data_IF_810695731759
#
_entry.id   IF_810695731759
#
_cell.length_a   1.000
_cell.length_b   1.000
_cell.length_c   1.000
_cell.angle_alpha   90.00
_cell.angle_beta   90.00
_cell.angle_gamma   90.00
#
_symmetry.space_group_name_H-M   'P 1'
#
loop_
_entity.id
_entity.type
_entity.pdbx_description
1 polymer ?
#
# COMPACT_ATOMS: atom_id res chain seq x y z
N UNK A 1 -25.04 -0.31 9.91
CA UNK A 1 -23.49 0.06 9.01
C UNK A 1 -23.36 -0.31 8.03
N UNK A 2 -23.01 0.62 6.82
CA UNK A 2 -22.58 0.27 5.96
C UNK A 2 -21.89 -0.83 5.50
N UNK A 3 -21.53 -1.76 4.20
CA UNK A 3 -20.89 -2.71 4.47
C UNK A 3 -19.28 -2.36 3.87
N UNK A 4 -18.15 -3.09 4.43
CA UNK A 4 -17.15 -2.79 4.46
C UNK A 4 -16.58 -2.76 3.07
N UNK A 5 -15.25 -1.70 1.84
CA UNK A 5 -15.33 -1.96 1.17
C UNK A 5 -14.11 -3.02 0.89
N UNK A 6 -13.49 -3.53 1.91
CA UNK A 6 -12.74 -4.76 1.83
C UNK A 6 -13.30 -5.85 3.23
N UNK A 7 -13.35 -6.64 2.66
CA UNK A 7 -13.43 -7.95 3.59
C UNK A 7 -12.86 -9.31 3.88
N UNK A 8 -11.75 -9.38 4.43
CA UNK A 8 -10.81 -10.12 4.81
C UNK A 8 -11.46 -11.65 5.74
N UNK A 9 -12.20 -12.56 5.46
CA UNK A 9 -12.51 -13.68 6.03
C UNK A 9 -11.64 -15.37 5.94
N UNK A 10 -11.42 -15.35 7.36
CA UNK A 10 -10.37 -16.94 7.48
C UNK A 10 -9.15 -16.89 6.27
N UNK A 11 -8.50 -16.06 5.71
CA UNK A 11 -8.16 -16.42 4.97
C UNK A 11 -6.21 -16.92 5.02
N UNK A 12 -5.69 -18.00 4.90
CA UNK A 12 -4.99 -18.71 4.99
C UNK A 12 -3.65 -19.24 3.93
N UNK A 13 -2.23 -18.96 4.94
CA UNK A 13 -1.21 -19.20 3.68
C UNK A 13 0.07 -19.97 4.49
N UNK A 14 0.08 -21.43 3.96
CA UNK A 14 1.77 -21.77 3.81
C UNK A 14 2.78 -22.07 3.45
N UNK A 15 3.75 -21.62 3.63
CA UNK A 15 4.97 -21.53 2.85
C UNK A 15 5.98 -23.21 3.67
N UNK A 16 5.95 -24.62 3.26
CA UNK A 16 6.01 -25.26 3.64
C UNK A 16 5.67 -25.84 4.55
N UNK A 17 6.63 -26.13 5.75
CA UNK A 17 6.39 -26.19 7.46
C UNK A 17 5.61 -24.83 8.01
N UNK A 18 5.99 -23.31 7.42
CA UNK A 18 5.26 -22.57 8.14
C UNK A 18 4.23 -21.69 7.57
N UNK A 19 3.28 -21.65 8.68
CA UNK A 19 1.96 -21.08 8.38
C UNK A 19 2.11 -19.43 8.76
N UNK A 20 2.36 -18.87 7.54
CA UNK A 20 2.31 -17.83 7.58
C UNK A 20 1.66 -17.04 7.66
N UNK A 21 -0.05 -17.27 7.44
CA UNK A 21 -1.40 -16.66 7.76
C UNK A 21 -2.13 -17.30 8.04
N UNK A 22 -3.21 -17.51 9.43
CA UNK A 22 -4.04 -18.54 9.60
C UNK A 22 -5.12 -17.88 9.82
N UNK A 23 -6.19 -18.58 9.68
CA UNK A 23 -7.40 -17.89 9.31
C UNK A 23 -7.41 -16.20 10.03
N UNK A 24 -6.73 -15.33 9.00
CA UNK A 24 -6.71 -13.84 9.16
C UNK A 24 -8.01 -13.20 9.08
N UNK A 25 -9.15 -12.75 9.89
CA UNK A 25 -10.09 -11.88 9.09
C UNK A 25 -10.45 -10.47 9.82
N UNK A 26 -10.70 -9.19 8.76
CA UNK A 26 -10.74 -8.12 9.35
C UNK A 26 -11.57 -7.00 8.27
N UNK A 27 -12.13 -6.11 8.20
CA UNK A 27 -12.32 -5.28 7.25
C UNK A 27 -11.96 -4.16 7.64
N UNK A 28 -12.31 -3.15 6.18
CA UNK A 28 -11.46 -2.20 6.28
C UNK A 28 -12.89 -1.29 5.45
N UNK A 29 -13.29 -0.16 6.36
CA UNK A 29 -14.63 0.16 5.44
C UNK A 29 -14.66 1.79 4.50
N UNK A 30 -15.11 1.94 3.72
CA UNK A 30 -14.76 2.89 2.54
C UNK A 30 -14.42 4.32 3.48
N UNK A 31 -13.59 4.93 2.59
CA UNK A 31 -13.16 6.09 3.33
C UNK A 31 -12.14 6.55 4.70
N UNK A 32 -11.99 5.52 4.94
CA UNK A 32 -11.04 5.15 5.99
C UNK A 32 -9.52 4.93 5.77
N UNK A 33 -8.93 5.05 6.86
CA UNK A 33 -7.46 4.46 7.04
C UNK A 33 -7.26 3.59 8.37
N UNK A 34 -6.66 2.33 7.50
CA UNK A 34 -6.74 1.77 8.47
C UNK A 34 -5.03 1.21 8.50
N UNK A 35 -4.54 0.89 9.60
CA UNK A 35 -3.59 0.30 9.92
C UNK A 35 -3.29 -0.75 10.24
N UNK A 36 -2.30 -1.45 9.29
CA UNK A 36 -2.27 -3.11 9.74
C UNK A 36 -0.43 -3.19 10.59
N UNK A 37 -0.04 -3.26 11.53
CA UNK A 37 0.97 -3.60 12.77
C UNK A 37 0.84 -4.66 13.52
N UNK A 38 2.04 -4.91 13.37
CA UNK A 38 2.99 -6.25 14.15
C UNK A 38 4.41 -6.09 14.31
N UNK A 39 4.91 -7.59 14.99
CA UNK A 39 6.48 -7.71 15.01
C UNK A 39 6.59 -8.38 13.38
N UNK A 40 8.02 -8.21 13.44
CA UNK A 40 8.68 -8.54 12.25
C UNK A 40 8.06 -10.23 11.98
N UNK A 41 7.75 -10.78 10.75
CA UNK A 41 7.60 -12.00 10.61
C UNK A 41 5.76 -12.24 10.92
N UNK A 42 5.34 -11.54 11.91
CA UNK A 42 3.82 -11.17 11.93
C UNK A 42 2.73 -11.57 11.18
N UNK A 43 3.33 -11.99 9.31
CA UNK A 43 2.34 -12.38 8.28
C UNK A 43 1.78 -11.24 8.00
N UNK A 44 2.02 -9.46 7.77
CA UNK A 44 1.44 -8.49 7.41
C UNK A 44 1.48 -8.64 6.02
N UNK A 45 2.86 -8.15 5.38
CA UNK A 45 3.09 -8.56 3.75
C UNK A 45 2.66 -9.72 3.00
N UNK A 46 2.53 -10.67 3.53
CA UNK A 46 1.77 -12.06 3.33
C UNK A 46 0.39 -11.91 3.36
N UNK A 47 -0.10 -11.03 4.28
CA UNK A 47 -1.74 -10.37 4.08
C UNK A 47 -2.21 -9.81 2.72
N UNK A 48 -0.97 -8.65 2.97
CA UNK A 48 -0.91 -7.98 1.45
C UNK A 48 -0.87 -8.49 0.15
N UNK A 49 0.08 -9.61 0.31
CA UNK A 49 0.16 -10.47 -0.77
C UNK A 49 -1.22 -10.93 -1.76
N UNK A 50 -1.72 -11.88 -0.60
CA UNK A 50 -2.65 -12.42 -0.66
C UNK A 50 -3.76 -11.44 -0.96
N UNK A 51 -4.56 -10.22 -0.48
CA UNK A 51 -5.07 -9.46 -0.82
C UNK A 51 -4.94 -8.55 -2.35
N UNK A 52 -3.76 -8.27 -2.69
CA UNK A 52 -3.51 -8.05 -3.66
C UNK A 52 -3.54 -8.84 -4.90
N UNK A 53 -3.50 -10.35 -5.02
CA UNK A 53 -3.35 -11.26 -5.89
C UNK A 53 -2.06 -11.47 -6.55
N UNK A 54 -1.37 -10.88 -5.68
CA UNK A 54 0.15 -11.78 -5.92
C UNK A 54 0.78 -13.17 -5.32
N UNK A 55 0.02 -13.49 -4.06
CA UNK A 55 -0.21 -14.58 -3.77
C UNK A 55 -1.75 -15.38 -3.35
N UNK A 56 -1.48 -16.53 -4.16
CA UNK A 56 -2.83 -17.11 -3.80
C UNK A 56 -3.45 -17.38 -2.38
N UNK A 57 -4.95 -17.38 -2.57
CA UNK A 57 -5.31 -17.52 -0.75
C UNK A 57 -5.94 -19.09 -1.34
N UNK A 58 -5.12 -19.96 -0.07
CA UNK A 58 -5.37 -20.97 0.17
C UNK A 58 -6.23 -22.04 0.74
N UNK A 59 -7.09 -21.29 1.75
CA UNK A 59 -8.32 -21.24 2.41
C UNK A 59 -8.87 -19.77 2.67
N UNK A 60 -10.28 -19.69 2.75
CA UNK A 60 -10.89 -18.01 3.39
C UNK A 60 -11.03 -17.29 1.85
N UNK A 61 -11.87 -16.27 2.18
CA UNK A 61 -12.12 -15.62 0.97
C UNK A 61 -11.88 -14.03 1.18
N UNK A 62 -11.64 -13.51 0.52
CA UNK A 62 -11.08 -11.91 -0.09
C UNK A 62 -12.37 -11.25 -0.85
N UNK A 63 -13.25 -10.17 0.08
CA UNK A 63 -14.12 -9.35 -1.27
C UNK A 63 -13.87 -7.90 -0.92
N UNK A 64 -13.71 -7.56 -2.65
CA UNK A 64 -13.44 -6.15 -2.48
C UNK A 64 -14.72 -5.50 -2.86
N UNK A 65 -14.98 -4.23 -2.57
CA UNK A 65 -16.65 -3.88 -3.37
C UNK A 65 -17.42 -4.77 -3.67
N UNK A 66 -17.94 -5.87 -2.92
CA UNK A 66 -19.22 -7.08 -3.00
C UNK A 66 -18.03 -8.07 -3.64
N UNK A 67 -17.05 -7.93 -4.43
CA UNK A 67 -16.61 -8.81 -5.68
C UNK A 67 -15.50 -9.92 -4.96
N UNK A 68 -15.53 -10.96 -5.20
CA UNK A 68 -14.40 -12.42 -4.58
C UNK A 68 -13.34 -11.83 -5.33
N UNK A 69 -12.12 -11.27 -4.97
CA UNK A 69 -10.78 -11.20 -5.24
C UNK A 69 -9.79 -12.36 -5.38
N UNK A 70 -10.22 -13.96 -5.04
CA UNK A 70 -8.52 -14.68 -4.50
C UNK A 70 -8.51 -15.39 -5.75
N UNK A 71 -9.39 -15.02 -6.55
CA UNK A 71 -9.21 -15.90 -7.99
C UNK A 71 -9.17 -14.99 -8.95
N UNK A 72 -8.71 -13.80 -8.85
CA UNK A 72 -8.53 -12.88 -9.92
C UNK A 72 -6.77 -12.48 -10.15
N UNK A 73 -5.85 -12.42 -11.04
CA UNK A 73 -4.95 -12.15 -11.33
C UNK A 73 -4.41 -10.34 -10.75
N UNK A 74 -3.25 -10.19 -10.02
CA UNK A 74 -3.30 -8.81 -9.66
C UNK A 74 -3.45 -7.87 -10.61
N UNK A 75 -3.71 -7.66 -11.80
CA UNK A 75 -3.85 -6.85 -12.79
C UNK A 75 -5.48 -6.30 -12.92
N UNK A 76 -6.29 -8.01 -12.64
CA UNK A 76 -7.94 -7.29 -12.68
C UNK A 76 -8.11 -6.61 -11.22
N UNK A 77 -7.78 -6.81 -10.16
CA UNK A 77 -7.48 -6.60 -8.19
C UNK A 77 -7.37 -5.16 -8.80
N UNK A 78 -6.05 -4.93 -9.33
CA UNK A 78 -5.84 -2.59 -9.90
C UNK A 78 -6.63 -2.08 -10.38
N UNK A 79 -7.60 -3.14 -11.48
CA UNK A 79 -8.49 -2.24 -12.33
C UNK A 79 -9.49 -2.71 -11.43
N UNK A 80 -10.29 -3.17 -10.84
CA UNK A 80 -11.17 -3.28 -9.78
C UNK A 80 -11.11 -2.05 -8.38
N UNK A 81 -9.86 -1.27 -9.05
CA UNK A 81 -9.95 -0.18 -7.49
C UNK A 81 -9.10 -0.30 -6.43
N UNK A 82 -8.19 -1.50 -6.56
CA UNK A 82 -7.49 -1.65 -5.43
C UNK A 82 -6.07 -1.58 -5.87
N UNK A 83 -5.34 -0.99 -5.30
CA UNK A 83 -4.17 -0.95 -6.11
C UNK A 83 -2.85 -0.67 -4.67
N UNK A 84 -1.60 -1.53 -5.16
CA UNK A 84 -0.59 -1.79 -4.23
C UNK A 84 0.01 -1.02 -4.51
N UNK A 85 1.31 0.00 -3.60
CA UNK A 85 2.66 0.28 -3.79
C UNK A 85 3.54 -1.01 -3.52
N UNK A 86 5.03 -0.76 -3.97
CA UNK A 86 5.95 -1.62 -3.63
C UNK A 86 6.79 -1.29 -2.32
N UNK A 87 7.20 -1.66 -1.75
CA UNK A 87 8.33 -1.24 -0.81
C UNK A 87 9.96 -0.95 -1.54
N UNK A 88 10.00 -1.33 -2.13
CA UNK A 88 11.24 -1.20 -3.09
C UNK A 88 10.47 -0.20 -4.87
N UNK A 89 10.47 1.13 -4.58
CA UNK A 89 10.39 1.59 -5.38
C UNK A 89 10.27 0.95 -7.14
N UNK A 90 9.42 0.84 -8.33
CA UNK A 90 9.65 0.35 -9.44
C UNK A 90 9.46 1.43 -10.35
N UNK A 91 10.03 2.72 -10.26
CA UNK A 91 10.29 3.43 -10.99
C UNK A 91 11.40 3.18 -12.25
N UNK A 92 10.85 3.81 -12.94
CA UNK A 92 11.65 3.30 -15.11
C UNK A 92 12.71 4.55 -15.12
N UNK A 93 13.56 4.29 -14.55
CA UNK A 93 15.09 5.46 -14.29
C UNK A 93 15.35 6.14 -15.66
N UNK A 94 15.44 5.31 -16.77
CA UNK A 94 15.48 6.20 -17.83
C UNK A 94 14.50 6.91 -18.43
N UNK A 95 13.03 6.81 -17.64
CA UNK A 95 12.22 7.63 -18.33
C UNK A 95 11.89 8.68 -17.41
N UNK A 96 11.68 9.77 -17.78
CA UNK A 96 11.47 11.39 -17.07
C UNK A 96 10.23 10.68 -16.01
N UNK A 97 9.68 11.70 -15.05
CA UNK A 97 8.97 11.93 -13.83
C UNK A 97 7.25 11.54 -14.67
N UNK A 98 7.17 12.69 -15.01
CA UNK A 98 6.12 12.67 -16.27
C UNK A 98 5.63 11.38 -17.40
N UNK A 99 7.01 10.76 -18.04
CA UNK A 99 6.29 9.50 -18.57
C UNK A 99 6.62 8.57 -17.77
N UNK A 100 6.91 8.18 -16.52
CA UNK A 100 6.40 7.19 -15.76
C UNK A 100 5.16 7.48 -14.94
N UNK A 101 4.41 8.76 -14.67
CA UNK A 101 3.27 9.18 -14.38
C UNK A 101 2.17 8.59 -15.69
N UNK A 102 2.25 8.85 -16.94
CA UNK A 102 1.63 8.75 -18.39
C UNK A 102 1.75 7.04 -18.45
N UNK A 103 2.89 6.68 -18.16
CA UNK A 103 2.95 5.00 -18.59
C UNK A 103 1.98 4.55 -17.21
N UNK A 104 1.66 4.91 -16.01
CA UNK A 104 0.81 4.60 -15.13
C UNK A 104 -0.86 4.83 -15.34
N UNK A 105 -0.90 5.60 -16.42
CA UNK A 105 -2.75 5.89 -16.46
C UNK A 105 -3.98 4.75 -17.44
N UNK A 106 -4.60 4.30 -16.97
CA UNK A 106 -5.20 3.59 -17.43
C UNK A 106 -6.28 3.80 -18.51
N UNK A 107 -6.52 2.63 -19.25
CA UNK A 107 -7.56 2.99 -20.01
C UNK A 107 -6.74 3.84 -21.70
N UNK A 108 -5.46 3.70 -21.77
CA UNK A 108 -5.04 4.31 -23.13
C UNK A 108 -5.55 3.22 -24.44
N UNK A 109 -6.22 4.35 -25.14
CA UNK A 109 -6.79 3.69 -26.35
C UNK A 109 -5.47 3.77 -27.68
N UNK A 110 -4.49 4.22 -27.40
CA UNK A 110 -3.29 3.95 -27.82
C UNK A 110 -2.76 2.68 -28.22
N UNK A 111 -2.96 2.11 -26.92
CA UNK A 111 -2.40 0.55 -26.98
C UNK A 111 -2.84 -0.13 -28.27
N UNK A 112 -4.20 -0.09 -28.45
CA UNK A 112 -4.65 -0.51 -29.50
C UNK A 112 -4.61 -0.24 -31.18
N UNK A 113 -3.26 -0.49 -31.72
CA UNK A 113 -3.21 -0.46 -33.34
C UNK A 113 -4.39 0.12 -33.99
N UNK A 114 -5.45 -0.66 -33.80
CA UNK A 114 -6.55 -0.28 -34.43
C UNK A 114 -7.06 1.25 -34.50
N UNK A 115 -7.57 1.36 -32.64
CA UNK A 115 -7.84 2.19 -32.20
C UNK A 115 -7.10 3.87 -32.75
N UNK A 116 -5.98 3.62 -32.52
CA UNK A 116 -4.65 4.68 -33.21
C UNK A 116 -5.02 4.79 -34.53
N UNK A 117 -5.07 4.03 -35.43
CA UNK A 117 -5.25 4.53 -36.78
C UNK A 117 -6.38 5.08 -37.53
N UNK A 118 -7.58 4.65 -36.83
CA UNK A 118 -9.17 4.94 -36.99
C UNK A 118 -9.99 5.93 -35.85
N UNK A 119 -9.27 6.41 -35.16
CA UNK A 119 -10.00 7.61 -33.89
C UNK A 119 -8.58 8.19 -33.43
N UNK A 120 -8.19 9.19 -34.41
CA UNK A 120 -7.02 9.38 -33.65
C UNK A 120 -7.62 11.10 -32.90
N UNK A 121 -8.74 11.70 -33.15
CA UNK A 121 -9.51 12.40 -32.37
C UNK A 121 -9.61 11.99 -30.88
N UNK A 122 -9.62 10.58 -30.77
CA UNK A 122 -10.30 9.64 -29.25
C UNK A 122 -8.62 9.64 -28.68
N UNK A 123 -7.53 9.52 -29.39
CA UNK A 123 -6.57 8.85 -28.95
C UNK A 123 -6.19 10.25 -28.38
N UNK A 124 -6.06 11.18 -28.80
CA UNK A 124 -5.57 12.41 -28.02
C UNK A 124 -6.37 13.69 -27.69
N UNK A 125 -7.47 13.15 -27.25
CA UNK A 125 -8.30 14.05 -25.92
C UNK A 125 -8.06 12.94 -24.72
N UNK A 126 -7.44 11.36 -24.95
CA UNK A 126 -7.47 11.05 -23.77
C UNK A 126 -5.81 10.77 -23.34
N UNK A 127 -5.16 11.36 -24.42
CA UNK A 127 -3.37 12.00 -23.81
C UNK A 127 -3.50 12.82 -23.30
N UNK A 128 -4.39 14.15 -23.83
CA UNK A 128 -4.37 15.11 -23.04
C UNK A 128 -4.79 15.09 -21.65
N UNK A 129 -6.19 14.56 -21.19
CA UNK A 129 -6.54 13.98 -19.82
C UNK A 129 -5.80 13.39 -19.49
N UNK A 130 -4.94 12.43 -19.82
CA UNK A 130 -3.60 12.10 -18.96
C UNK A 130 -2.63 12.77 -18.38
N UNK A 131 -2.70 13.53 -19.28
CA UNK A 131 -1.29 14.66 -19.01
C UNK A 131 -1.64 15.84 -18.29
N UNK A 132 -3.05 16.11 -18.29
CA UNK A 132 -3.75 16.86 -17.07
C UNK A 132 -3.72 16.08 -15.81
N UNK A 133 -4.16 15.32 -15.71
CA UNK A 133 -4.25 14.15 -14.49
C UNK A 133 -3.02 13.93 -13.90
N UNK A 134 -2.12 13.69 -14.96
CA UNK A 134 0.01 13.41 -14.17
C UNK A 134 0.53 14.79 -13.66
N UNK A 135 -0.17 15.66 -13.87
CA UNK A 135 0.26 17.12 -13.76
C UNK A 135 -0.41 17.08 -12.46
N UNK A 136 -1.69 17.17 -12.01
CA UNK A 136 -2.44 17.03 -10.85
C UNK A 136 -2.09 16.27 -9.68
N UNK A 137 -1.58 14.87 -10.34
CA UNK A 137 -0.92 14.17 -9.54
C UNK A 137 0.44 14.64 -8.95
N UNK A 138 1.45 15.02 -10.19
CA UNK A 138 2.75 15.75 -9.56
C UNK A 138 2.62 16.53 -8.84
N UNK A 139 1.81 17.57 -8.50
CA UNK A 139 1.26 18.56 -7.71
C UNK A 139 1.47 18.16 -6.46
N UNK A 140 0.38 17.35 -6.56
CA UNK A 140 -0.11 16.62 -5.40
C UNK A 140 1.39 16.24 -4.01
N UNK A 141 1.72 15.49 -4.99
CA UNK A 141 3.24 14.89 -4.56
C UNK A 141 4.38 15.79 -4.51
N UNK A 142 4.48 16.81 -4.90
CA UNK A 142 5.52 18.00 -4.86
C UNK A 142 6.12 17.50 -5.54
N UNK A 143 5.98 17.43 -6.81
CA UNK A 143 7.19 16.30 -8.01
C UNK A 143 7.31 17.51 -9.24
N UNK A 144 6.34 18.01 -9.13
CA UNK A 144 5.72 19.00 -10.64
C UNK A 144 7.60 19.99 -11.14
N UNK A 145 7.75 20.07 -9.98
CA UNK A 145 9.21 20.84 -10.73
C UNK A 145 9.89 19.76 -11.30
N UNK A 146 10.24 18.86 -11.08
CA UNK A 146 11.17 17.36 -11.21
C UNK A 146 10.35 16.59 -12.86
N UNK A 147 9.34 17.21 -13.37
CA UNK A 147 8.33 16.40 -14.63
C UNK A 147 9.40 16.25 -15.32
N UNK A 148 10.15 16.98 -15.89
CA UNK A 148 10.95 16.63 -17.03
C UNK A 148 12.55 15.98 -16.79
N UNK A 149 12.48 16.00 -15.41
CA UNK A 149 13.77 15.08 -15.20
C UNK A 149 14.06 13.19 -15.13
N UNK A 150 14.87 12.91 -15.27
CA UNK A 150 14.56 11.15 -15.29
C UNK A 150 14.73 10.81 -13.57
N UNK A 151 13.68 9.61 -14.09
CA UNK A 151 13.41 9.36 -12.59
C UNK A 151 14.22 8.93 -11.77
N UNK A 152 15.75 8.68 -12.38
CA UNK A 152 17.07 8.05 -11.90
C UNK A 152 17.49 8.74 -11.23
N UNK A 153 17.28 9.90 -11.39
CA UNK A 153 18.13 11.31 -10.86
C UNK A 153 17.28 11.94 -9.63
N UNK A 154 16.40 11.05 -9.00
CA UNK A 154 15.54 11.34 -8.02
C UNK A 154 16.35 10.79 -6.57
N UNK A 155 16.59 11.28 -5.85
CA UNK A 155 16.14 10.80 -3.94
C UNK A 155 15.47 9.24 -4.49
N UNK A 156 16.16 8.94 -2.71
CA UNK A 156 15.24 7.35 -2.55
C UNK A 156 13.64 8.15 -2.17
N UNK A 157 13.91 9.01 -1.96
CA UNK A 157 12.13 9.06 -1.30
C UNK A 157 11.02 9.79 -2.11
N UNK A 158 12.03 10.73 -3.35
CA UNK A 158 11.17 11.03 -4.35
C UNK A 158 10.61 9.79 -5.28
N UNK A 159 11.49 8.90 -5.09
CA UNK A 159 11.64 7.57 -5.88
C UNK A 159 9.95 6.92 -5.74
N UNK A 160 9.79 7.25 -4.40
CA UNK A 160 8.74 6.24 -3.26
C UNK A 160 7.34 7.39 -3.62
N UNK A 161 7.58 8.69 -3.88
CA UNK A 161 6.76 9.65 -3.87
C UNK A 161 5.94 9.42 -5.32
N UNK A 162 6.92 9.22 -6.25
CA UNK A 162 6.48 9.29 -7.81
C UNK A 162 5.91 7.68 -7.78
N UNK A 163 6.58 6.87 -7.19
CA UNK A 163 5.66 5.55 -7.17
C UNK A 163 3.90 5.68 -6.75
N UNK A 164 4.18 6.29 -5.42
CA UNK A 164 2.64 6.80 -4.79
C UNK A 164 1.88 7.86 -5.62
N UNK A 165 2.52 8.56 -6.47
CA UNK A 165 1.98 9.17 -7.56
C UNK A 165 1.43 8.37 -8.70
N UNK A 166 1.93 7.39 -9.06
CA UNK A 166 1.95 6.30 -10.34
C UNK A 166 0.72 5.21 -9.73
N UNK A 167 0.51 5.09 -8.41
CA UNK A 167 -0.47 4.44 -8.17
C UNK A 167 -1.80 5.17 -7.96
N UNK A 168 -1.86 6.48 -7.68
CA UNK A 168 -3.11 7.62 -7.70
C UNK A 168 -3.26 7.85 -9.56
N UNK A 169 -2.68 7.59 -10.27
CA UNK A 169 -3.00 7.77 -11.90
C UNK A 169 -3.77 6.50 -12.20
N UNK A 170 -4.36 5.80 -11.79
CA UNK A 170 -5.19 4.33 -11.77
C UNK A 170 -6.66 4.75 -11.21
N UNK A 171 -6.69 6.46 -10.45
CA UNK A 171 -7.54 6.75 -9.61
C UNK A 171 -8.37 5.60 -8.56
N UNK A 172 -7.67 4.86 -7.98
CA UNK A 172 -7.76 3.91 -6.98
C UNK A 172 -9.07 3.88 -5.98
N UNK A 173 -9.87 3.11 -5.32
CA UNK A 173 -11.07 3.34 -4.32
C UNK A 173 -10.24 3.08 -3.58
N UNK A 174 -9.16 2.35 -3.03
CA UNK A 174 -8.39 1.72 -2.08
C UNK A 174 -6.83 1.56 -2.12
N UNK A 175 -6.13 1.76 -1.60
CA UNK A 175 -4.53 2.05 -1.87
C UNK A 175 -3.97 0.80 -0.28
N UNK A 176 -2.99 0.26 -1.21
CA UNK A 176 -2.69 -1.01 0.20
C UNK A 176 -1.30 -0.42 0.27
N UNK A 177 -0.60 0.54 1.13
CA UNK A 177 0.78 1.18 1.31
C UNK A 177 1.56 0.31 2.24
N UNK A 178 2.94 -0.48 1.44
CA UNK A 178 3.38 -1.59 2.50
C UNK A 178 5.04 -0.79 2.81
N UNK A 179 5.17 -0.49 3.78
CA UNK A 179 5.98 0.68 4.68
C UNK A 179 6.49 1.66 3.81
N UNK A 180 5.58 2.40 3.61
CA UNK A 180 5.71 3.96 3.09
C UNK A 180 6.77 4.43 3.40
N UNK A 181 6.85 5.09 4.28
CA UNK A 181 7.74 5.35 5.19
C UNK A 181 9.39 5.36 5.38
N UNK A 182 9.50 3.77 5.38
CA UNK A 182 10.55 3.47 5.59
C UNK A 182 11.63 3.93 4.62
N UNK A 183 12.99 4.35 5.11
CA UNK A 183 14.34 4.71 4.35
C UNK A 183 14.14 6.34 4.03
N UNK A 184 13.05 6.65 4.25
CA UNK A 184 12.72 7.99 3.99
C UNK A 184 13.16 9.28 5.03
N UNK A 185 13.73 10.34 4.22
CA UNK A 185 14.05 11.30 5.33
C UNK A 185 12.73 11.80 6.20
N UNK A 186 12.77 12.07 7.41
CA UNK A 186 11.19 12.85 7.96
C UNK A 186 10.42 13.82 7.85
N UNK A 187 11.04 14.59 7.06
CA UNK A 187 10.23 15.83 6.34
C UNK A 187 9.65 15.04 5.43
N UNK A 188 9.91 14.27 4.47
CA UNK A 188 9.11 13.57 3.24
C UNK A 188 8.20 12.46 3.89
N UNK A 189 8.50 11.44 4.53
CA UNK A 189 7.45 10.83 5.26
C UNK A 189 6.20 11.88 5.53
N UNK A 190 6.10 12.70 6.66
CA UNK A 190 5.19 14.10 7.19
C UNK A 190 4.73 14.35 5.71
N UNK A 191 5.28 14.61 4.17
CA UNK A 191 4.77 14.68 3.43
C UNK A 191 3.76 13.60 2.76
N UNK A 192 4.06 12.78 2.58
CA UNK A 192 3.47 11.54 2.64
C UNK A 192 2.16 11.72 3.28
N UNK A 193 2.35 11.84 4.56
CA UNK A 193 0.90 11.15 5.03
C UNK A 193 -0.06 12.31 5.36
N UNK A 194 0.54 14.16 4.86
CA UNK A 194 -0.26 15.22 4.74
C UNK A 194 -1.62 14.62 3.73
N UNK A 195 -0.50 13.89 2.51
CA UNK A 195 -1.06 13.42 1.14
C UNK A 195 -2.07 12.46 1.15
N UNK A 196 -1.70 11.65 2.27
CA UNK A 196 -2.57 10.39 2.54
C UNK A 196 -3.89 10.81 3.06
N UNK A 197 -3.76 11.77 4.12
CA UNK A 197 -5.07 12.96 4.79
C UNK A 197 -5.69 13.79 3.76
N UNK A 198 -4.83 14.02 2.90
CA UNK A 198 -5.64 15.23 2.26
C UNK A 198 -6.38 14.03 1.02
N UNK A 199 -5.74 13.34 0.58
CA UNK A 199 -6.63 12.20 -0.43
C UNK A 199 -7.81 11.33 -0.32
N UNK A 200 -7.96 11.31 1.49
CA UNK A 200 -8.91 10.76 2.15
C UNK A 200 -10.03 11.52 2.13
N UNK A 201 -9.46 12.62 2.72
CA UNK A 201 -10.66 14.46 2.35
C UNK A 201 -11.24 14.63 1.50
N UNK A 202 -10.78 14.82 0.47
CA UNK A 202 -10.18 15.42 -0.96
C UNK A 202 -11.22 14.18 -1.80
N UNK A 203 -11.04 12.89 -1.74
CA UNK A 203 -11.20 12.38 -3.01
C UNK A 203 -12.21 11.06 -2.31
N UNK A 204 -12.13 10.81 -1.17
CA UNK A 204 -12.39 9.63 -0.51
C UNK A 204 -11.99 8.54 -0.31
N UNK A 205 -10.41 8.55 -0.69
CA UNK A 205 -9.31 7.26 -1.10
C UNK A 205 -9.54 6.32 0.55
N UNK A 206 -9.55 5.34 0.44
CA UNK A 206 -9.74 4.39 1.65
C UNK A 206 -7.87 3.94 1.46
N UNK A 207 -7.21 3.62 2.41
CA UNK A 207 -6.14 3.08 2.77
C UNK A 207 -5.75 1.95 3.94
N UNK A 208 -4.95 0.92 3.47
CA UNK A 208 -5.13 0.14 4.76
C UNK A 208 -3.33 -0.11 4.29
N UNK A 209 -2.47 0.57 5.68
CA UNK A 209 -1.05 0.55 5.70
C UNK A 209 -0.68 0.03 6.38
N UNK A 210 0.59 -0.79 5.94
CA UNK A 210 1.78 -1.31 7.05
C UNK A 210 2.73 -0.50 7.33
N UNK A 211 3.19 -0.20 8.72
CA UNK A 211 4.33 0.58 9.03
C UNK A 211 4.70 -0.01 10.32
N UNK A 212 5.91 0.56 10.81
CA UNK A 212 6.70 0.11 11.83
C UNK A 212 6.89 1.42 13.03
N UNK A 213 6.79 2.86 12.40
CA UNK A 213 6.11 3.66 12.98
C UNK A 213 5.08 3.70 13.59
N UNK A 214 5.08 3.28 15.19
CA UNK A 214 3.83 3.23 16.04
C UNK A 214 2.60 4.81 15.88
N UNK A 215 3.99 5.35 16.32
CA UNK A 215 3.41 6.87 16.33
C UNK A 215 2.51 7.64 15.21
N UNK A 216 3.59 7.40 14.28
CA UNK A 216 2.91 7.54 12.56
C UNK A 216 2.13 7.37 12.38
N UNK A 217 1.49 6.12 12.66
CA UNK A 217 0.00 5.23 11.60
C UNK A 217 -0.74 5.15 13.19
N UNK A 218 -1.04 5.39 14.64
CA UNK A 218 -1.85 5.72 15.09
C UNK A 218 -2.09 7.36 14.93
N UNK A 219 -1.45 8.18 14.96
CA UNK A 219 -1.97 9.21 14.69
C UNK A 219 -2.71 9.66 13.48
N UNK A 220 -2.59 9.15 12.05
CA UNK A 220 -3.12 8.94 11.35
C UNK A 220 -4.52 7.60 11.37
N UNK A 221 -4.54 7.23 11.39
CA UNK A 221 -5.73 5.91 11.29
C UNK A 221 -7.04 5.76 12.15
N UNK A 222 -7.72 5.79 12.02
CA UNK A 222 -9.17 5.25 11.98
C UNK A 222 -9.25 4.07 12.74
N UNK A 223 -8.68 2.95 12.26
CA UNK A 223 -8.66 1.65 12.71
C UNK A 223 -7.32 1.29 12.80
N UNK A 224 -7.03 0.10 13.73
CA UNK A 224 -5.71 -0.35 13.42
C UNK A 224 -6.43 -1.83 13.97
N UNK A 225 -5.55 -2.95 13.14
CA UNK A 225 -5.53 -4.23 13.13
C UNK A 225 -3.72 -4.65 13.44
N UNK A 226 -4.07 -5.67 14.32
CA UNK A 226 -3.02 -6.33 15.00
C UNK A 226 -2.72 -7.33 14.50
N UNK A 227 -1.53 -8.07 14.00
CA UNK A 227 -1.38 -9.51 13.47
C UNK A 227 -0.56 -9.49 14.30
N UNK A 228 0.07 -10.87 14.55
CA UNK A 228 1.04 -11.68 14.92
C UNK A 228 1.29 -13.05 15.31
N UNK A 229 2.10 -13.59 14.93
CA UNK A 229 2.32 -15.17 14.45
C UNK A 229 1.39 -15.78 13.50
N UNK A 230 0.83 -14.67 12.65
CA UNK A 230 0.17 -15.04 11.25
C UNK A 230 -1.28 -14.92 12.03
N UNK A 231 -1.89 -14.54 12.49
CA UNK A 231 -2.94 -14.33 13.28
C UNK A 231 -3.26 -12.56 13.35
N UNK A 232 -4.58 -12.49 13.78
CA UNK A 232 -5.09 -11.17 14.07
C UNK A 232 -5.71 -11.45 15.32
N UNK A 233 -4.61 -10.30 16.22
CA UNK A 233 -4.76 -10.62 17.88
C UNK A 233 -5.58 -9.71 18.69
N UNK A 234 -5.62 -8.25 17.84
CA UNK A 234 -6.46 -6.94 18.49
C UNK A 234 -6.88 -6.21 16.61
N UNK A 235 -8.11 -6.03 17.13
CA UNK A 235 -8.89 -4.86 15.91
C UNK A 235 -9.31 -3.74 16.76
N UNK A 236 -9.22 -2.78 16.66
CA UNK A 236 -9.61 -1.86 17.22
C UNK A 236 -9.35 -0.16 16.92
N UNK A 237 -10.42 1.16 17.39
CA UNK A 237 -9.65 2.35 17.46
C UNK A 237 -7.89 2.47 17.79
N UNK A 238 -7.18 3.28 17.65
CA UNK A 238 -5.83 3.64 18.10
C UNK A 238 -5.54 3.69 19.67
N UNK A 239 -6.27 4.04 20.37
CA UNK A 239 -6.53 4.37 21.71
C UNK A 239 -6.52 2.72 22.38
N UNK A 240 -7.12 2.35 21.82
CA UNK A 240 -7.52 0.68 22.72
C UNK A 240 -6.83 -0.27 21.94
N UNK A 241 -6.25 -0.02 21.04
CA UNK A 241 -4.87 -0.72 20.66
C UNK A 241 -4.23 -0.56 21.38
N UNK A 242 -3.52 0.63 21.64
CA UNK A 242 -2.08 0.97 22.66
C UNK A 242 -2.74 0.36 23.84
N UNK A 243 -4.04 0.08 24.52
CA UNK A 243 -4.18 -0.37 26.07
C UNK A 243 -4.61 -1.42 25.71
N UNK A 244 -3.94 -1.99 24.83
CA UNK A 244 -4.32 -3.78 25.14
C UNK A 244 -3.00 -4.69 24.88
N UNK A 245 -2.99 -5.38 26.15
CA UNK A 245 -2.29 -6.50 27.21
C UNK A 245 -1.80 -7.28 25.63
N UNK A 246 -2.27 -7.70 24.74
CA UNK A 246 -1.94 -8.72 24.08
C UNK A 246 -0.65 -8.32 23.01
N UNK A 247 -1.14 -6.62 22.47
CA UNK A 247 -0.45 -6.10 22.00
C UNK A 247 0.76 -5.41 22.46
N UNK A 248 0.66 -5.23 23.62
CA UNK A 248 2.19 -4.79 24.45
C UNK A 248 3.08 -5.90 24.69
N UNK A 249 2.65 -7.49 24.33
CA UNK A 249 2.97 -8.50 24.82
C UNK A 249 3.83 -9.20 23.60
N UNK A 250 3.03 -9.22 22.24
CA UNK A 250 3.40 -9.68 21.04
C UNK A 250 4.67 -8.52 21.23
N UNK A 251 4.56 -7.23 21.04
CA UNK A 251 5.84 -6.25 20.82
C UNK A 251 7.07 -6.63 21.81
N UNK A 252 6.93 -7.08 23.35
CA UNK A 252 7.73 -7.00 24.63
C UNK A 252 8.64 -8.16 24.36
N UNK A 253 7.80 -9.75 24.15
CA UNK A 253 8.12 -10.83 23.83
C UNK A 253 8.97 -10.89 22.64
N UNK A 254 8.92 -10.40 21.34
CA UNK A 254 9.92 -10.52 20.00
C UNK A 254 11.12 -9.92 20.53
N UNK A 255 11.41 -8.48 21.66
CA UNK A 255 12.25 -8.08 21.38
C UNK A 255 13.11 -9.12 22.53
N UNK A 256 12.61 -9.67 23.37
CA UNK A 256 13.35 -10.49 24.40
C UNK A 256 14.37 -12.00 23.49
N UNK A 257 13.78 -12.13 22.20
CA UNK A 257 14.22 -12.75 21.29
C UNK A 257 15.19 -12.44 20.30
N UNK A 258 15.34 -11.59 19.95
CA UNK A 258 16.66 -10.40 19.56
C UNK A 258 17.80 -10.12 19.86
N UNK A 259 17.77 -9.91 21.07
CA UNK A 259 19.37 -9.68 21.84
C UNK A 259 20.08 -10.94 22.32
N UNK A 260 20.75 -11.74 21.59
CA UNK A 260 21.70 -12.39 22.68
C UNK A 260 22.50 -11.72 23.70
N UNK A 261 22.61 -12.11 24.38
CA UNK A 261 23.43 -11.29 25.45
C UNK A 261 25.13 -11.37 24.75
N UNK A 262 25.45 -9.88 24.91
CA UNK A 262 26.69 -9.36 24.26
C UNK A 262 27.54 -10.59 25.43
N UNK A 263 28.80 -11.35 25.17
CA UNK A 263 29.24 -11.92 25.72
C UNK A 263 30.47 -11.10 25.61
N UNK A 264 30.97 -10.45 26.28
CA UNK A 264 32.34 -9.51 26.76
C UNK A 264 33.13 -10.57 26.80
N UNK A 265 34.08 -11.34 25.87
CA UNK A 265 34.65 -11.61 26.11
C UNK A 265 36.64 -11.25 26.50
N UNK A 266 36.70 -12.25 27.59
CA UNK A 266 37.72 -11.00 28.38
C UNK A 266 39.16 -10.78 27.17
N UNK A 267 39.44 -10.01 27.11
CA UNK A 267 40.95 -9.92 26.06
C UNK A 267 42.23 -10.30 26.86
N UNK A 268 42.85 -10.64 26.35
CA UNK A 268 44.53 -11.92 26.64
C UNK A 268 45.31 -10.81 27.26
#
# INVERSE_FOLDING_TARGET
MSAPLLAVDGISRRFGGLLAVDRASFDVQEGSITGLIGPNGAGKTTAFNLISGFLKVQSGQVTFDGRRLEQLPSHAIANAGLVRTFQIPRVLTRMSVLENMLLAATNQPGEKLGAALFVPGRVRRREREAREQAQEVLELVRLSRLANDYAGTLSGGQRKLLEFGRALMTRPRMVLLDEPMAGVAPALALQLLEHILELRATRGTTFLIIEHDMEAIMAISDHVIVMDEGHVIARGLPEEIQGDERVIDAYLGHRAVAEPPLVLEPSP
#
